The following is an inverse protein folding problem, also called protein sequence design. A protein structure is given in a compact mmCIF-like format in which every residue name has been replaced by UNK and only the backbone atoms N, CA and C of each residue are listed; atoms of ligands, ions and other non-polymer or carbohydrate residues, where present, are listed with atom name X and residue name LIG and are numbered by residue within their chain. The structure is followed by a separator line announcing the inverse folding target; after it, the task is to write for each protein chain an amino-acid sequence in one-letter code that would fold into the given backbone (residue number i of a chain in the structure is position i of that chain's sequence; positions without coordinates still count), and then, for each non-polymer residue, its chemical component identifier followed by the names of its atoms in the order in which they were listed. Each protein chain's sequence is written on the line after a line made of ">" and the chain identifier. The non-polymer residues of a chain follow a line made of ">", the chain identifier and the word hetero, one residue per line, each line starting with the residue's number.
data_IF_283964777628
#
_entry.id   IF_283964777628
#
_cell.length_a   1.000
_cell.length_b   1.000
_cell.length_c   1.000
_cell.angle_alpha   90.00
_cell.angle_beta   90.00
_cell.angle_gamma   90.00
#
_symmetry.space_group_name_H-M   'P 1'
#
loop_
_entity.id
_entity.type
_entity.pdbx_description
1 polymer ?
#
# COMPACT_ATOMS: atom_id res chain seq x y z
N UNK A 1 -6.47 39.13 7.70
CA UNK A 1 -7.63 38.18 6.99
C UNK A 1 -6.34 37.53 6.47
N UNK A 2 -5.68 38.63 5.11
CA UNK A 2 -4.93 38.23 4.49
C UNK A 2 -3.84 36.54 4.63
N UNK A 3 -3.30 36.66 6.05
CA UNK A 3 -2.09 36.10 6.29
C UNK A 3 -2.68 34.59 6.65
N UNK A 4 -3.69 34.38 7.14
CA UNK A 4 -4.84 32.89 7.26
C UNK A 4 -5.37 32.32 5.86
N UNK A 5 -5.26 33.46 4.84
CA UNK A 5 -5.67 32.67 3.51
C UNK A 5 -4.53 32.41 2.55
N UNK A 6 -3.25 32.73 2.69
CA UNK A 6 -1.68 32.29 2.47
C UNK A 6 -0.91 31.14 3.29
N UNK A 7 -1.74 31.27 4.18
CA UNK A 7 -1.04 30.35 4.98
C UNK A 7 -1.44 28.92 4.52
N UNK A 8 -3.16 29.11 4.32
CA UNK A 8 -4.32 27.82 4.06
C UNK A 8 -3.48 26.93 2.57
N UNK A 9 -3.54 28.15 1.63
CA UNK A 9 -3.05 28.17 0.36
C UNK A 9 -1.74 27.25 0.06
N UNK A 10 -0.53 27.62 1.17
CA UNK A 10 0.80 27.40 1.23
C UNK A 10 0.77 25.58 1.65
N UNK A 11 -0.26 25.71 3.01
CA UNK A 11 -0.34 23.89 3.41
C UNK A 11 -0.77 23.05 2.23
N UNK A 12 -1.92 23.62 1.37
CA UNK A 12 -2.57 22.57 0.57
C UNK A 12 -1.87 22.22 -0.61
N UNK A 13 -0.76 23.13 -0.73
CA UNK A 13 0.16 23.24 -2.09
C UNK A 13 1.14 22.13 -1.67
N UNK A 14 2.04 21.90 0.10
CA UNK A 14 2.62 21.41 0.77
C UNK A 14 1.83 19.63 0.19
N UNK A 15 0.50 19.71 0.96
CA UNK A 15 0.13 18.41 0.80
C UNK A 15 0.06 17.84 -0.20
N UNK A 16 -0.50 18.67 -1.88
CA UNK A 16 -0.33 18.05 -3.11
C UNK A 16 0.74 17.60 -2.88
N UNK A 17 2.28 18.74 -3.95
CA UNK A 17 3.34 18.09 -3.96
C UNK A 17 4.18 17.08 -3.55
N UNK A 18 3.59 17.20 -2.06
CA UNK A 18 4.26 15.94 -0.89
C UNK A 18 4.03 14.61 -1.04
N UNK A 19 2.69 14.70 -1.28
CA UNK A 19 2.27 13.16 -1.73
C UNK A 19 2.49 13.04 -3.34
N UNK A 20 2.85 13.91 -4.35
CA UNK A 20 3.53 13.47 -5.74
C UNK A 20 4.89 12.92 -5.42
N UNK A 21 5.68 13.84 -4.43
CA UNK A 21 6.88 13.69 -4.37
C UNK A 21 6.82 12.04 -3.71
N UNK A 22 5.83 11.87 -2.77
CA UNK A 22 5.94 10.69 -2.12
C UNK A 22 5.97 9.35 -2.85
N UNK A 23 4.48 9.38 -3.62
CA UNK A 23 4.39 8.34 -4.78
C UNK A 23 5.86 8.22 -5.55
N UNK A 24 6.26 8.96 -6.43
CA UNK A 24 7.26 9.05 -7.12
C UNK A 24 8.49 8.36 -6.41
N UNK A 25 8.81 8.91 -4.81
CA UNK A 25 9.70 8.28 -4.01
C UNK A 25 9.35 6.83 -3.90
N UNK A 26 8.38 6.22 -3.77
CA UNK A 26 7.99 4.89 -3.62
C UNK A 26 8.00 4.31 -4.93
N UNK A 27 8.10 4.81 -6.04
CA UNK A 27 7.83 4.33 -7.25
C UNK A 27 9.64 4.12 -7.58
N UNK A 28 10.26 4.81 -6.97
CA UNK A 28 11.80 4.79 -7.60
C UNK A 28 12.35 3.29 -6.44
N UNK A 29 12.12 3.46 -5.30
CA UNK A 29 12.18 2.39 -4.51
C UNK A 29 12.06 1.00 -4.53
N UNK A 30 10.76 0.88 -5.42
CA UNK A 30 10.37 -0.43 -5.97
C UNK A 30 11.16 -1.01 -7.17
N UNK A 31 11.40 0.13 -7.99
CA UNK A 31 12.25 -0.79 -8.98
C UNK A 31 13.50 -0.88 -8.36
N UNK A 32 14.39 0.34 -7.94
CA UNK A 32 15.43 -0.36 -7.08
C UNK A 32 15.93 -1.48 -6.02
N UNK A 33 14.49 -1.68 -5.22
CA UNK A 33 14.40 -3.08 -4.80
C UNK A 33 14.83 -4.09 -5.19
N UNK A 34 14.18 -4.18 -7.24
CA UNK A 34 14.45 -5.40 -7.56
C UNK A 34 15.31 -5.61 -8.44
N UNK A 35 16.71 -4.22 -8.49
CA UNK A 35 18.13 -4.33 -8.48
C UNK A 35 18.53 -5.52 -7.65
N UNK A 36 18.20 -4.36 -6.51
CA UNK A 36 18.79 -5.39 -5.15
C UNK A 36 18.82 -6.73 -4.91
N UNK A 37 17.40 -7.43 -5.75
CA UNK A 37 17.10 -8.54 -5.41
C UNK A 37 17.67 -9.75 -6.54
N UNK A 38 18.13 -9.12 -7.64
CA UNK A 38 19.16 -9.37 -8.75
C UNK A 38 20.30 -9.95 -8.41
N UNK A 39 20.72 -8.69 -7.56
CA UNK A 39 22.07 -9.15 -6.82
C UNK A 39 22.37 -10.20 -5.40
N UNK A 40 20.97 -10.59 -5.43
CA UNK A 40 21.20 -11.85 -4.31
C UNK A 40 20.75 -11.40 -3.21
N UNK A 41 20.34 -10.30 -3.02
CA UNK A 41 19.94 -10.09 -1.02
C UNK A 41 18.41 -11.07 -0.98
N UNK A 42 18.69 -11.05 0.14
CA UNK A 42 17.37 -11.61 0.76
C UNK A 42 16.57 -10.98 0.74
N UNK A 43 14.70 -10.93 0.67
CA UNK A 43 14.28 -10.11 0.84
C UNK A 43 13.70 -9.86 2.19
N UNK A 44 13.76 -11.14 2.96
CA UNK A 44 12.94 -11.26 4.54
C UNK A 44 13.90 -10.28 5.09
N UNK A 45 15.26 -10.09 4.58
CA UNK A 45 16.88 -10.16 5.33
C UNK A 45 16.38 -7.94 5.25
N UNK A 46 16.36 -8.19 3.86
CA UNK A 46 15.27 -6.11 4.03
C UNK A 46 14.33 -5.67 4.75
N UNK A 47 13.51 -6.65 5.15
CA UNK A 47 12.20 -6.74 6.07
C UNK A 47 12.31 -6.31 7.41
N UNK A 48 13.26 -7.28 7.91
CA UNK A 48 13.58 -7.24 9.24
C UNK A 48 14.54 -5.65 9.63
N UNK A 49 15.56 -5.57 8.99
CA UNK A 49 16.03 -4.83 9.11
C UNK A 49 16.06 -3.25 8.87
N UNK A 50 14.77 -2.96 7.72
CA UNK A 50 14.50 -1.86 6.93
C UNK A 50 13.24 -1.89 7.81
N UNK A 51 11.63 -2.34 9.07
CA UNK A 51 11.40 -2.05 9.67
C UNK A 51 12.13 -1.65 10.73
N UNK A 52 13.13 -2.29 11.38
CA UNK A 52 13.64 -1.68 12.63
C UNK A 52 14.53 -0.10 12.20
N UNK A 53 14.85 -0.17 11.27
CA UNK A 53 15.51 1.68 10.58
C UNK A 53 13.95 2.34 10.57
N UNK A 54 13.21 1.90 10.19
CA UNK A 54 11.52 2.55 10.02
C UNK A 54 11.40 3.02 11.71
N UNK A 55 11.22 1.90 12.40
CA UNK A 55 10.83 1.94 14.08
C UNK A 55 11.52 3.44 14.37
N UNK A 56 13.17 3.15 14.43
CA UNK A 56 14.19 3.80 15.15
C UNK A 56 14.18 5.15 15.23
N UNK A 57 13.81 5.20 13.41
CA UNK A 57 13.66 6.65 13.04
C UNK A 57 12.22 7.16 13.01
N UNK A 58 11.13 6.72 13.13
CA UNK A 58 10.04 7.23 13.79
C UNK A 58 9.33 7.22 15.16
N UNK A 59 9.84 6.61 15.70
CA UNK A 59 10.42 6.50 17.58
C UNK A 59 10.28 8.29 17.70
N UNK A 60 10.86 8.91 18.03
CA UNK A 60 11.17 10.32 18.77
C UNK A 60 9.80 10.83 17.94
N UNK A 61 9.52 11.01 16.93
CA UNK A 61 8.47 11.75 16.70
C UNK A 61 6.94 11.44 17.34
N UNK A 62 6.94 9.84 16.98
CA UNK A 62 5.79 9.16 18.14
C UNK A 62 5.86 9.68 19.62
N UNK A 63 7.28 9.69 20.30
CA UNK A 63 6.72 10.05 21.95
C UNK A 63 7.05 11.74 21.54
N UNK A 64 7.27 12.73 21.14
CA UNK A 64 7.05 14.06 20.45
C UNK A 64 5.56 14.44 20.74
N UNK A 65 4.91 13.62 19.55
CA UNK A 65 3.89 14.19 18.80
C UNK A 65 2.40 13.56 19.79
N UNK A 66 2.82 12.16 20.46
CA UNK A 66 1.54 11.32 20.17
C UNK A 66 1.45 10.58 21.74
N UNK A 67 2.99 10.91 22.24
CA UNK A 67 2.65 10.30 24.00
C UNK A 67 1.38 10.98 24.96
N UNK A 68 1.02 11.77 24.43
CA UNK A 68 -0.29 12.33 25.48
C UNK A 68 -1.82 12.02 25.06
N UNK A 69 -1.36 11.15 23.64
CA UNK A 69 -2.55 10.48 22.63
C UNK A 69 -3.14 9.33 23.52
N UNK A 70 -1.83 8.29 24.11
CA UNK A 70 -1.94 7.29 24.83
C UNK A 70 -3.06 7.01 25.50
N UNK A 71 -3.73 5.94 25.59
CA UNK A 71 -4.93 5.18 26.55
C UNK A 71 -4.12 4.63 27.99
N UNK A 72 -4.88 5.12 28.93
CA UNK A 72 -4.30 4.80 30.26
C UNK A 72 -3.69 3.28 30.77
N UNK A 73 -4.63 2.21 29.66
CA UNK A 73 -4.74 1.16 30.13
C UNK A 73 -4.17 0.48 29.03
N UNK A 74 -3.93 -0.45 28.49
CA UNK A 74 -3.52 -1.27 27.37
C UNK A 74 -3.97 -2.44 27.51
N UNK A 75 -5.21 -3.14 27.36
CA UNK A 75 -6.42 -4.31 27.15
C UNK A 75 -5.68 -5.17 26.36
N UNK A 76 -6.02 -6.60 26.69
CA UNK A 76 -5.19 -7.78 26.09
C UNK A 76 -5.82 -7.51 24.84
N UNK A 77 -7.11 -6.84 24.37
CA UNK A 77 -7.65 -6.96 22.89
C UNK A 77 -7.23 -5.71 22.19
N UNK A 78 -6.31 -4.78 22.45
CA UNK A 78 -5.70 -3.92 21.96
C UNK A 78 -4.41 -4.34 21.49
N UNK A 79 -3.52 -4.95 22.52
CA UNK A 79 -2.36 -5.67 22.20
C UNK A 79 -2.46 -6.85 21.03
N UNK A 80 -3.67 -8.21 21.13
CA UNK A 80 -4.03 -8.63 20.20
C UNK A 80 -3.95 -8.06 18.45
N UNK A 81 -4.34 -7.14 18.98
CA UNK A 81 -5.09 -6.22 17.51
C UNK A 81 -3.67 -5.82 16.88
N UNK A 82 -2.75 -5.27 18.07
CA UNK A 82 -0.79 -4.94 17.21
C UNK A 82 -0.51 -5.94 17.00
N UNK A 83 -0.89 -6.88 17.46
CA UNK A 83 -0.05 -8.06 16.82
C UNK A 83 -0.41 -8.74 15.46
N UNK A 84 -2.16 -8.23 15.73
CA UNK A 84 -2.89 -9.07 14.34
C UNK A 84 -1.98 -7.83 12.86
N UNK A 85 -2.08 -6.51 13.65
CA UNK A 85 -1.50 -5.66 12.31
C UNK A 85 -0.19 -5.86 12.14
N UNK A 86 0.85 -5.93 13.05
CA UNK A 86 2.49 -6.51 12.76
C UNK A 86 2.51 -7.73 11.66
N UNK A 87 1.57 -8.75 12.27
CA UNK A 87 1.82 -10.11 10.88
C UNK A 87 1.25 -9.71 10.11
N UNK A 88 -0.29 -9.03 9.86
CA UNK A 88 -0.71 -9.00 8.22
C UNK A 88 0.34 -7.66 7.19
N UNK A 89 0.42 -6.19 8.38
CA UNK A 89 0.82 -5.68 7.32
C UNK A 89 2.14 -5.52 7.64
N UNK A 90 3.25 -5.39 8.45
CA UNK A 90 4.42 -5.11 8.40
C UNK A 90 5.27 -6.48 8.16
N UNK A 91 4.56 -7.95 8.35
CA UNK A 91 5.08 -9.12 8.29
C UNK A 91 4.83 -9.69 6.47
N UNK A 92 3.42 -9.84 6.31
CA UNK A 92 2.93 -11.07 5.36
C UNK A 92 3.06 -9.76 3.36
N UNK A 93 2.16 -8.74 4.07
CA UNK A 93 2.01 -7.72 2.99
C UNK A 93 3.18 -7.96 2.60
N UNK A 94 4.54 -7.56 2.94
CA UNK A 94 5.83 -6.81 2.69
C UNK A 94 6.53 -8.15 2.36
N UNK A 95 6.55 -9.54 2.87
CA UNK A 95 6.80 -10.75 2.01
C UNK A 95 5.83 -11.00 0.89
N UNK A 96 4.49 -11.10 1.19
CA UNK A 96 4.35 -11.31 -0.71
C UNK A 96 4.59 -9.82 -1.38
N UNK A 97 4.96 -8.88 -0.70
CA UNK A 97 5.10 -7.64 -2.03
C UNK A 97 6.15 -7.96 -2.66
N UNK A 98 7.41 -7.96 -1.77
CA UNK A 98 8.68 -8.34 -2.44
C UNK A 98 9.08 -9.50 -3.08
N UNK A 99 8.45 -10.76 -2.65
CA UNK A 99 8.74 -11.78 -3.58
C UNK A 99 7.90 -11.49 -4.85
N UNK A 100 6.70 -10.84 -5.13
CA UNK A 100 5.71 -10.80 -6.40
C UNK A 100 6.59 -9.96 -6.91
N UNK A 101 7.64 -8.41 -6.14
CA UNK A 101 8.51 -7.67 -6.93
C UNK A 101 9.59 -9.29 -7.73
N UNK A 102 9.70 -9.91 -6.58
CA UNK A 102 11.26 -10.57 -7.59
C UNK A 102 11.05 -11.72 -8.68
N UNK A 103 9.63 -12.14 -8.52
CA UNK A 103 9.29 -12.93 -9.51
C UNK A 103 8.31 -12.73 -10.37
N UNK A 104 7.59 -11.40 -10.47
CA UNK A 104 7.51 -11.28 -11.86
C UNK A 104 7.57 -9.70 -12.00
N UNK A 105 7.16 -8.28 -11.28
CA UNK A 105 7.46 -7.14 -12.00
C UNK A 105 7.43 -6.20 -10.95
N UNK A 106 8.66 -4.69 -10.68
CA UNK A 106 7.58 -3.84 -9.42
C UNK A 106 7.05 -3.08 -10.28
N UNK A 107 6.78 -2.82 -11.45
CA UNK A 107 5.63 -2.33 -12.62
C UNK A 107 4.04 -2.88 -11.54
N UNK A 108 3.45 -4.27 -11.78
CA UNK A 108 2.60 -4.80 -11.12
C UNK A 108 2.78 -4.78 -9.91
N UNK A 109 3.78 -4.80 -9.06
CA UNK A 109 3.98 -4.70 -7.71
C UNK A 109 3.51 -3.11 -7.32
N UNK A 110 3.67 -2.02 -7.63
CA UNK A 110 3.20 -1.27 -7.46
C UNK A 110 1.51 -0.35 -7.89
N UNK A 111 1.32 -1.20 -8.84
CA UNK A 111 -0.18 -0.94 -9.91
C UNK A 111 -0.89 -1.61 -8.65
N UNK A 112 -0.63 -3.03 -8.10
CA UNK A 112 -1.53 -4.00 -7.18
C UNK A 112 -2.39 -3.08 -5.88
N UNK A 113 -1.48 -1.95 -5.21
CA UNK A 113 -1.87 -1.25 -4.18
C UNK A 113 -3.32 -0.56 -4.77
N UNK A 114 -3.90 -0.37 -5.69
CA UNK A 114 -4.52 0.50 -6.18
C UNK A 114 -6.36 -0.04 -5.80
N UNK A 115 -5.98 -1.18 -5.71
CA UNK A 115 -7.15 -2.36 -5.50
C UNK A 115 -7.66 -1.71 -3.61
N UNK A 116 -6.67 -1.50 -3.42
CA UNK A 116 -6.87 -1.54 -1.81
C UNK A 116 -7.99 -0.70 -1.56
N UNK A 117 -8.45 0.65 -1.72
CA UNK A 117 -9.88 1.40 -1.20
C UNK A 117 -10.83 0.43 -1.98
N UNK A 118 -10.79 -0.32 -2.89
CA UNK A 118 -12.31 -0.62 -3.17
C UNK A 118 -12.70 -2.29 -2.46
N UNK A 119 -11.06 -2.72 -2.11
CA UNK A 119 -10.85 -4.34 -1.13
C UNK A 119 -11.46 -3.91 0.00
N UNK A 120 -10.74 -2.71 0.87
CA UNK A 120 -11.04 -2.29 2.08
C UNK A 120 -12.96 -1.74 2.24
N UNK A 121 -13.79 -1.27 1.22
CA UNK A 121 -15.30 -1.21 1.26
C UNK A 121 -15.91 -2.36 1.21
N UNK A 122 -15.36 -3.78 0.60
CA UNK A 122 -15.92 -4.88 0.35
C UNK A 122 -15.89 -5.52 1.86
N UNK A 123 -14.42 -5.32 2.63
CA UNK A 123 -14.24 -5.87 3.93
C UNK A 123 -15.11 -4.85 5.09
N UNK A 124 -15.08 -3.45 4.87
CA UNK A 124 -16.20 -3.34 5.64
C UNK A 124 -17.46 -3.33 5.83
N UNK A 125 -17.54 -3.72 4.47
CA UNK A 125 -19.12 -3.82 4.28
C UNK A 125 -19.53 -5.20 4.93
N UNK A 126 -18.50 -6.59 5.15
CA UNK A 126 -18.13 -7.86 5.27
C UNK A 126 -18.51 -7.74 7.11
N UNK A 127 -17.90 -7.10 7.15
CA UNK A 127 -18.05 -6.86 9.06
C UNK A 127 -18.55 -5.82 9.75
N UNK A 128 -19.80 -5.29 8.96
CA UNK A 128 -20.93 -4.41 9.39
C UNK A 128 -20.41 -2.78 9.61
N UNK A 129 -19.00 -3.12 9.44
CA UNK A 129 -18.31 -1.41 10.17
C UNK A 129 -19.07 -0.36 9.51
N UNK A 130 -19.75 -0.63 8.27
CA UNK A 130 -20.58 0.53 7.69
C UNK A 130 -22.20 -0.11 7.63
N UNK A 131 -22.82 0.74 7.62
CA UNK A 131 -24.72 1.00 7.10
C UNK A 131 -24.45 0.37 5.67
N UNK A 132 -24.77 -0.83 5.28
CA UNK A 132 -24.72 -1.28 3.79
C UNK A 132 -26.21 -0.69 3.47
N UNK A 133 -26.79 0.18 3.37
CA UNK A 133 -28.22 0.67 2.43
C UNK A 133 -27.77 0.07 1.03
N UNK A 134 -28.23 -1.33 0.77
CA UNK A 134 -27.91 -2.02 -0.82
C UNK A 134 -28.68 -1.15 -1.91
N UNK A 135 -29.32 0.12 -1.52
CA UNK A 135 -30.12 0.59 -2.68
C UNK A 135 -29.18 2.02 -2.97
N UNK A 136 -28.10 2.62 -1.95
CA UNK A 136 -27.60 3.54 -1.98
C UNK A 136 -26.70 3.50 -3.47
N UNK A 137 -26.45 4.70 -4.63
CA UNK A 137 -25.74 4.75 -5.60
C UNK A 137 -24.72 4.54 -5.18
N UNK A 138 -23.93 5.02 -4.26
CA UNK A 138 -22.96 5.07 -4.01
C UNK A 138 -21.79 4.19 -3.85
N UNK A 139 -23.22 3.34 -3.11
CA UNK A 139 -22.27 1.79 -2.68
C UNK A 139 -22.28 0.65 -3.82
N UNK A 140 -23.20 1.03 -4.70
CA UNK A 140 -22.84 0.39 -5.99
C UNK A 140 -21.84 0.52 -6.94
N UNK A 141 -21.85 2.30 -6.79
CA UNK A 141 -20.46 2.30 -7.90
C UNK A 141 -19.44 2.33 -7.10
N UNK A 142 -18.70 1.78 -5.95
CA UNK A 142 -17.63 1.02 -4.91
C UNK A 142 -17.96 -0.45 -5.24
N UNK A 143 -19.03 -0.91 -5.41
CA UNK A 143 -18.93 -2.52 -6.00
C UNK A 143 -18.27 -2.36 -7.84
N UNK A 144 -18.90 -1.68 -7.94
CA UNK A 144 -18.40 -1.40 -9.84
C UNK A 144 -17.08 -1.11 -9.75
N UNK A 145 -17.26 -0.17 -9.25
CA UNK A 145 -15.13 0.56 -9.34
C UNK A 145 -14.66 -0.95 -8.55
N UNK A 146 -14.39 -1.17 -7.58
CA UNK A 146 -13.98 -2.69 -7.69
C UNK A 146 -13.41 -3.57 -8.46
N UNK A 147 -14.61 -3.70 -8.99
CA UNK A 147 -14.83 -5.25 -10.28
C UNK A 147 -14.07 -4.43 -11.29
N UNK A 148 -14.21 -3.39 -11.96
CA UNK A 148 -12.99 -2.84 -13.18
C UNK A 148 -11.74 -2.07 -12.63
N UNK A 149 -11.57 -1.97 -11.13
CA UNK A 149 -10.33 -2.20 -10.77
C UNK A 149 -9.55 -3.31 -10.97
N UNK A 150 -10.39 -4.59 -10.81
CA UNK A 150 -9.61 -6.01 -10.32
C UNK A 150 -9.41 -6.26 -11.61
N UNK A 151 -10.61 -6.12 -12.74
CA UNK A 151 -10.57 -6.28 -14.45
C UNK A 151 -9.30 -5.96 -14.38
N UNK A 152 -9.29 -4.74 -14.57
CA UNK A 152 -7.86 -3.88 -15.24
C UNK A 152 -6.71 -4.36 -14.32
N UNK A 153 -6.14 -4.97 -12.89
CA UNK A 153 -5.31 -5.52 -12.76
C UNK A 153 -5.00 -6.84 -13.32
N UNK A 154 -5.86 -8.27 -13.14
CA UNK A 154 -6.24 -9.07 -14.14
C UNK A 154 -5.30 -8.97 -15.44
N UNK A 155 -6.06 -7.66 -16.08
CA UNK A 155 -5.39 -7.83 -17.50
C UNK A 155 -4.62 -7.62 -17.73
N UNK A 156 -3.55 -6.55 -16.24
CA UNK A 156 -2.19 -6.24 -16.72
C UNK A 156 -1.44 -7.33 -16.06
N UNK A 157 -1.46 -8.48 -15.03
CA UNK A 157 -0.72 -9.33 -15.07
C UNK A 157 -0.93 -10.33 -16.05
N UNK A 158 -2.10 -10.72 -16.95
CA UNK A 158 -1.78 -11.35 -17.96
C UNK A 158 -1.44 -10.91 -19.47
N UNK A 159 -1.95 -9.76 -19.59
CA UNK A 159 -1.29 -9.23 -21.28
C UNK A 159 0.42 -8.75 -21.03
N UNK A 160 0.81 -8.38 -19.64
CA UNK A 160 2.39 -8.19 -19.67
C UNK A 160 2.67 -9.61 -19.73
N UNK A 161 3.54 -9.93 -20.68
CA UNK A 161 4.42 -11.17 -21.14
C UNK A 161 5.65 -10.44 -20.71
N UNK A 162 6.00 -12.17 -19.18
CA UNK A 162 6.95 -12.33 -18.69
C UNK A 162 7.76 -12.44 -20.05
N UNK A 163 8.89 -11.57 -20.46
CA UNK A 163 9.22 -11.29 -21.78
C UNK A 163 10.67 -11.99 -21.69
N UNK A 164 11.05 -12.73 -22.94
CA UNK A 164 12.13 -13.24 -23.21
C UNK A 164 13.13 -11.60 -23.80
N UNK A 165 13.55 -11.95 -22.53
CA UNK A 165 14.76 -10.66 -23.18
C UNK A 165 15.92 -11.19 -22.26
N UNK A 166 16.55 -12.22 -21.49
CA UNK A 166 18.08 -12.24 -21.77
C UNK A 166 18.92 -12.84 -23.41
N UNK A 167 18.38 -12.33 -24.23
CA UNK A 167 18.43 -12.94 -25.58
C UNK A 167 18.43 -12.04 -26.83
N UNK A 168 18.69 -10.32 -26.50
CA UNK A 168 18.59 -9.20 -27.54
C UNK A 168 20.44 -9.22 -27.57
N UNK A 169 20.92 -10.28 -27.50
CA UNK A 169 22.39 -10.28 -28.89
C UNK A 169 22.26 -11.30 -29.30
N UNK A 170 22.22 -11.09 -30.83
CA UNK A 170 22.32 -11.66 -32.07
C UNK A 170 20.86 -11.87 -33.69
N UNK A 171 21.30 -11.16 -34.60
CA UNK A 171 19.98 -11.53 -35.26
C UNK A 171 20.75 -13.27 -35.85
N UNK A 172 19.80 -13.55 -36.69
CA UNK A 172 19.69 -15.11 -37.02
C UNK A 172 19.61 -15.75 -35.89
N UNK A 173 18.42 -16.45 -36.49
CA UNK A 173 18.28 -18.08 -36.49
C UNK A 173 16.55 -18.25 -36.39
N UNK A 174 16.02 -18.29 -37.32
CA UNK A 174 14.09 -19.01 -36.57
C UNK A 174 14.73 -20.78 -36.63
N UNK A 175 15.86 -21.14 -36.37
CA UNK A 175 16.00 -22.98 -36.40
C UNK A 175 16.20 -23.28 -35.16
N UNK A 176 16.83 -22.32 -34.22
CA UNK A 176 16.90 -22.10 -32.66
C UNK A 176 15.41 -22.43 -31.76
N UNK A 177 14.56 -21.99 -32.61
CA UNK A 177 13.41 -21.81 -31.83
C UNK A 177 12.64 -23.53 -31.29
N UNK A 178 12.79 -24.35 -32.14
CA UNK A 178 12.65 -25.70 -32.36
C UNK A 178 13.30 -26.78 -31.67
N UNK A 179 14.44 -26.02 -30.65
CA UNK A 179 15.13 -27.16 -29.79
C UNK A 179 15.51 -26.87 -28.07
N UNK A 180 13.83 -25.50 -27.52
CA UNK A 180 14.13 -25.51 -26.76
C UNK A 180 13.19 -26.16 -26.15
N UNK A 181 13.84 -26.97 -24.38
CA UNK A 181 12.64 -27.71 -23.88
C UNK A 181 11.36 -27.04 -23.06
N UNK A 182 10.42 -27.25 -23.70
CA UNK A 182 8.80 -27.13 -23.13
C UNK A 182 8.74 -26.79 -21.78
N UNK A 183 9.71 -27.53 -21.07
CA UNK A 183 9.93 -27.21 -19.73
C UNK A 183 10.39 -25.80 -18.82
N UNK A 184 11.47 -25.19 -19.38
CA UNK A 184 11.66 -24.26 -18.89
C UNK A 184 10.83 -22.98 -19.00
N UNK A 185 10.27 -22.88 -20.19
CA UNK A 185 8.85 -21.74 -20.11
C UNK A 185 7.91 -21.73 -19.72
N UNK A 186 7.32 -23.27 -18.85
CA UNK A 186 6.25 -23.58 -18.16
C UNK A 186 7.09 -23.16 -16.92
N UNK A 187 8.43 -23.07 -16.74
CA UNK A 187 8.66 -22.94 -15.01
C UNK A 187 8.70 -21.77 -14.91
N UNK A 188 8.92 -20.53 -16.11
CA UNK A 188 9.19 -19.11 -15.32
C UNK A 188 7.80 -18.32 -15.65
N UNK A 189 6.83 -19.24 -16.75
CA UNK A 189 5.60 -18.77 -16.66
C UNK A 189 4.64 -19.12 -15.06
N UNK A 190 5.23 -20.47 -14.44
CA UNK A 190 4.70 -20.80 -13.18
C UNK A 190 5.24 -19.80 -11.86
N UNK A 191 6.38 -19.43 -12.26
CA UNK A 191 6.82 -18.13 -11.14
C UNK A 191 6.35 -17.00 -11.01
N UNK A 192 6.43 -16.05 -12.15
CA UNK A 192 5.28 -15.19 -13.14
C UNK A 192 4.30 -15.30 -12.30
N UNK A 193 3.08 -15.99 -12.51
CA UNK A 193 1.90 -16.47 -12.03
C UNK A 193 2.41 -16.35 -10.38
N UNK A 194 3.01 -16.96 -9.99
CA UNK A 194 3.04 -17.15 -8.30
C UNK A 194 3.50 -15.57 -7.73
N UNK A 195 4.04 -15.45 -8.33
CA UNK A 195 4.19 -13.28 -8.37
C UNK A 195 3.46 -13.10 -8.53
N UNK A 196 2.29 -12.67 -8.92
CA UNK A 196 1.44 -11.96 -9.32
C UNK A 196 0.22 -12.16 -8.23
N UNK A 197 0.00 -13.41 -7.81
CA UNK A 197 -0.68 -14.41 -6.58
C UNK A 197 -0.29 -13.63 -5.27
N UNK A 198 0.87 -13.65 -5.28
CA UNK A 198 1.79 -12.99 -4.09
C UNK A 198 1.16 -11.58 -4.36
N UNK A 199 1.27 -10.99 -4.74
CA UNK A 199 1.09 -9.61 -5.14
C UNK A 199 -0.80 -9.32 -4.38
N UNK A 200 -1.17 -10.04 -5.10
CA UNK A 200 -2.61 -10.15 -5.14
C UNK A 200 -2.98 -10.23 -3.41
N UNK A 201 -2.57 -12.02 -2.76
CA UNK A 201 -2.89 -11.65 -1.69
C UNK A 201 -2.49 -10.86 -0.74
N UNK A 202 -1.08 -10.28 -1.38
CA UNK A 202 -0.61 -8.71 -0.26
C UNK A 202 -1.43 -7.90 -0.29
N UNK A 203 -2.33 -7.31 -1.45
CA UNK A 203 -3.42 -6.47 -1.31
C UNK A 203 -4.36 -6.31 -0.71
N UNK A 204 -4.76 -7.94 -0.51
CA UNK A 204 -6.08 -8.52 -0.11
C UNK A 204 -5.72 -8.51 2.26
N UNK A 205 -4.24 -8.49 2.39
CA UNK A 205 -3.43 -8.51 3.72
C UNK A 205 -3.64 -7.17 3.47
N UNK A 206 -3.06 -6.46 2.86
CA UNK A 206 -3.20 -4.73 3.21
C UNK A 206 -4.29 -4.14 3.70
N UNK A 207 -5.51 -4.61 2.78
CA UNK A 207 -6.80 -4.52 2.88
C UNK A 207 -7.19 -4.64 4.15
N UNK A 208 -7.26 -5.90 4.73
CA UNK A 208 -8.20 -6.40 5.55
C UNK A 208 -6.56 -5.56 7.26
N UNK A 209 -5.87 -5.28 7.35
CA UNK A 209 -5.00 -4.81 7.74
C UNK A 209 -5.32 -3.16 8.07
N UNK A 210 -5.08 -2.72 6.91
CA UNK A 210 -6.03 -1.64 7.02
C UNK A 210 -7.39 -1.13 7.48
N UNK A 211 -7.90 -2.19 7.70
CA UNK A 211 -9.68 -2.04 8.32
C UNK A 211 -9.36 -1.78 9.37
N UNK A 212 -8.65 -3.30 9.97
CA UNK A 212 -8.40 -3.59 11.33
C UNK A 212 -7.33 -2.05 11.98
N UNK A 213 -6.34 -1.70 11.06
CA UNK A 213 -5.24 -0.30 11.96
C UNK A 213 -6.63 0.50 12.05
N UNK A 214 -7.67 1.17 10.89
CA UNK A 214 -8.61 2.05 10.85
C UNK A 214 -9.58 1.91 12.44
N UNK A 215 -9.96 0.41 12.33
CA UNK A 215 -10.64 0.01 14.06
C UNK A 215 -9.87 0.24 14.82
N UNK A 216 -8.70 -0.29 15.04
CA UNK A 216 -7.67 0.26 15.94
C UNK A 216 -7.29 1.51 16.75
N UNK A 217 -7.70 2.46 15.41
CA UNK A 217 -7.24 3.89 16.08
C UNK A 217 -8.13 4.59 16.43
N UNK A 218 -9.48 3.73 16.43
CA UNK A 218 -10.59 4.59 17.39
C UNK A 218 -10.30 4.50 19.33
N UNK A 219 -9.88 3.03 19.54
CA UNK A 219 -8.96 3.46 20.33
C UNK A 219 -7.69 3.63 21.27
N UNK A 220 -6.92 3.74 20.10
CA UNK A 220 -5.52 4.13 20.31
C UNK A 220 -5.54 5.34 19.08
N UNK A 221 -5.42 6.46 19.32
CA UNK A 221 -5.45 7.69 18.11
C UNK A 221 -4.53 8.33 18.37
N UNK A 222 -2.82 6.99 17.94
CA UNK A 222 -1.61 7.57 17.92
C UNK A 222 -0.80 6.82 16.78
N UNK A 223 -1.01 7.43 15.27
CA UNK A 223 -0.92 6.48 14.16
C UNK A 223 0.71 6.14 14.13
N UNK A 224 1.54 7.01 14.72
CA UNK A 224 3.25 6.75 14.40
C UNK A 224 3.42 6.14 15.96
N UNK A 225 2.75 5.93 16.74
CA UNK A 225 3.39 5.20 17.91
C UNK A 225 2.60 3.43 17.29
N UNK A 226 1.91 3.44 16.70
CA UNK A 226 1.24 2.41 16.14
C UNK A 226 1.98 1.88 15.03
N UNK A 227 2.46 2.35 14.32
CA UNK A 227 3.69 1.92 13.53
C UNK A 227 4.90 1.36 13.79
N UNK A 228 4.92 2.46 15.12
CA UNK A 228 7.11 2.01 15.42
C UNK A 228 6.20 0.58 16.49
N UNK A 229 5.63 0.49 16.87
CA UNK A 229 4.67 -0.39 17.59
C UNK A 229 4.65 -2.25 16.45
N UNK A 230 4.20 -2.04 15.43
CA UNK A 230 3.96 -2.66 14.47
C UNK A 230 5.18 -3.32 13.58
N UNK A 231 6.03 -2.04 13.45
CA UNK A 231 7.48 -2.55 12.68
C UNK A 231 8.06 -3.02 13.47
N UNK A 232 8.35 -2.92 14.80
CA UNK A 232 9.40 -3.65 15.54
C UNK A 232 8.87 -5.12 16.12
N UNK A 233 7.48 -5.34 15.98
CA UNK A 233 6.71 -6.64 16.17
C UNK A 233 7.16 -7.49 14.74
N UNK A 234 6.74 -6.34 14.20
CA UNK A 234 7.38 -7.02 12.10
C UNK A 234 8.19 -8.09 11.71
N UNK A 235 9.63 -7.03 12.35
CA UNK A 235 10.48 -6.80 12.33
C UNK A 235 11.40 -8.22 12.97
N UNK A 236 10.58 -8.40 14.40
CA UNK A 236 10.88 -9.95 15.06
C UNK A 236 9.80 -11.05 14.44
N UNK A 237 8.66 -10.53 14.16
CA UNK A 237 7.94 -11.36 13.23
C UNK A 237 8.82 -12.23 11.83
N UNK A 238 9.00 -11.48 11.09
CA UNK A 238 9.73 -11.92 9.93
C UNK A 238 11.23 -12.61 10.25
N UNK A 239 12.47 -11.49 11.46
CA UNK A 239 13.37 -12.68 11.49
C UNK A 239 12.87 -13.84 11.81
N UNK A 240 12.03 -14.00 12.73
CA UNK A 240 11.72 -15.53 13.49
C UNK A 240 11.15 -15.96 11.94
N UNK A 241 10.45 -15.96 11.33
CA UNK A 241 9.76 -16.36 10.14
C UNK A 241 11.22 -16.59 9.29
N UNK A 242 12.40 -15.87 8.86
CA UNK A 242 13.31 -16.24 8.16
C UNK A 242 14.25 -17.12 8.54
N UNK A 243 14.82 -17.15 10.55
CA UNK A 243 15.33 -17.70 11.00
C UNK A 243 14.73 -19.54 11.22
N UNK A 244 13.54 -19.72 11.12
CA UNK A 244 12.65 -20.99 10.72
C UNK A 244 12.79 -21.28 9.30
N UNK A 245 12.63 -20.63 8.32
CA UNK A 245 13.08 -20.96 7.12
C UNK A 245 14.23 -21.94 6.57
N UNK A 246 15.36 -20.48 6.87
CA UNK A 246 16.52 -20.78 6.43
C UNK A 246 17.85 -21.34 7.75
N UNK A 247 17.25 -21.43 8.90
CA UNK A 247 18.40 -21.58 9.74
C UNK A 247 19.10 -20.25 10.42
N UNK A 248 19.06 -19.51 9.90
CA UNK A 248 19.79 -18.40 10.18
C UNK A 248 19.30 -17.11 9.41
N UNK A 249 19.41 -15.73 10.09
CA UNK A 249 19.13 -14.58 9.65
C UNK A 249 20.22 -13.81 8.98
N UNK A 250 20.26 -14.25 7.46
CA UNK A 250 21.34 -13.34 6.28
C UNK A 250 20.96 -13.24 5.25
N UNK A 251 21.87 -11.88 4.86
CA UNK A 251 21.55 -11.20 3.48
C UNK A 251 21.45 -12.13 2.34
N UNK A 252 21.21 -13.26 2.32
CA UNK A 252 21.65 -14.14 1.05
C UNK A 252 23.09 -14.66 0.45
N UNK A 253 23.11 -15.36 -0.32
CA UNK A 253 24.03 -14.85 -1.02
C UNK A 253 24.72 -13.85 -1.97
N UNK A 254 24.74 -12.37 -1.56
CA UNK A 254 24.27 -11.46 -2.29
C UNK A 254 26.00 -11.21 -3.13
N UNK A 255 26.31 -10.77 -4.25
CA UNK A 255 27.20 -10.28 -4.91
C UNK A 255 27.89 -8.46 -3.93
N UNK A 256 26.91 -7.88 -3.32
CA UNK A 256 27.23 -7.09 -2.87
C UNK A 256 27.86 -6.80 -1.40
N UNK A 257 28.82 -6.41 -1.21
CA UNK A 257 29.47 -5.78 0.26
C UNK A 257 28.07 -5.22 1.64
N UNK A 258 28.69 -6.23 2.50
CA UNK A 258 27.78 -5.91 3.43
C UNK A 258 27.49 -4.97 3.77
N UNK A 259 28.41 -3.75 3.80
CA UNK A 259 28.19 -2.16 4.03
C UNK A 259 27.28 -1.84 3.06
N UNK A 260 27.40 -2.22 2.06
CA UNK A 260 26.63 -2.09 0.54
C UNK A 260 25.20 -2.45 0.90
N UNK A 261 24.88 -2.93 1.46
CA UNK A 261 23.54 -3.70 2.27
C UNK A 261 23.01 -3.15 3.05
N UNK A 262 23.88 -2.83 4.34
CA UNK A 262 23.09 -2.34 5.45
C UNK A 262 23.19 -0.41 5.35
N UNK A 263 23.89 0.21 4.21
CA UNK A 263 23.81 1.48 3.27
C UNK A 263 22.24 1.88 2.61
N UNK A 264 21.78 0.33 1.68
CA UNK A 264 20.61 0.81 1.28
C UNK A 264 19.49 0.14 2.49
N UNK A 265 19.70 -0.46 3.37
CA UNK A 265 18.57 -0.47 4.75
C UNK A 265 18.08 0.61 5.62
N UNK A 266 19.44 1.45 5.89
CA UNK A 266 19.61 2.17 6.33
C UNK A 266 18.65 3.59 5.70
N UNK A 267 19.29 3.74 4.69
CA UNK A 267 18.72 5.05 3.89
C UNK A 267 16.70 4.47 3.06
N UNK A 268 17.06 3.41 3.07
CA UNK A 268 15.56 2.39 2.44
C UNK A 268 14.66 2.88 3.79
N UNK A 269 14.99 2.56 5.18
CA UNK A 269 14.43 2.56 6.12
C UNK A 269 13.81 3.58 6.79
N UNK A 270 14.81 4.56 6.77
CA UNK A 270 14.87 5.97 6.66
C UNK A 270 13.80 6.79 5.87
N UNK A 271 14.18 6.36 4.78
CA UNK A 271 13.04 7.24 3.04
C UNK A 271 11.73 6.62 3.73
N UNK A 272 11.32 5.48 3.79
CA UNK A 272 10.10 5.31 4.40
C UNK A 272 9.65 5.63 5.71
N UNK A 273 10.60 5.84 6.49
CA UNK A 273 9.96 6.49 7.89
C UNK A 273 9.28 7.60 7.69
N UNK A 274 10.10 8.92 6.92
CA UNK A 274 9.79 9.70 6.13
C UNK A 274 8.53 9.65 5.35
N UNK A 275 8.19 8.84 4.48
CA UNK A 275 7.27 9.04 3.40
C UNK A 275 5.80 8.98 4.57
N UNK A 276 6.07 7.64 5.73
CA UNK A 276 4.76 7.16 5.93
C UNK A 276 4.48 8.35 7.34
N UNK A 277 5.73 9.32 8.00
CA UNK A 277 5.32 10.29 8.70
C UNK A 277 4.33 11.43 7.98
N UNK A 278 5.25 11.70 6.81
CA UNK A 278 4.51 12.48 6.04
C UNK A 278 2.88 12.21 5.36
N UNK A 279 2.87 11.25 4.86
CA UNK A 279 1.57 10.25 4.88
C UNK A 279 0.13 10.16 5.72
N UNK A 280 0.77 9.98 6.63
CA UNK A 280 0.75 9.88 8.64
C UNK A 280 -0.12 11.37 8.20
N UNK A 281 0.41 13.08 8.18
CA UNK A 281 -0.10 13.85 8.12
C UNK A 281 -0.75 14.04 7.38
N UNK A 282 -0.63 13.99 5.92
CA UNK A 282 -1.47 14.03 5.17
C UNK A 282 -3.15 13.45 5.49
N UNK A 283 -3.41 12.39 6.04
CA UNK A 283 -4.20 11.73 6.57
C UNK A 283 -5.06 12.55 7.81
N UNK A 284 -4.33 12.98 8.45
CA UNK A 284 -4.96 13.31 10.04
C UNK A 284 -5.59 14.94 9.23
N UNK A 285 -5.13 15.58 8.11
CA UNK A 285 -5.43 16.80 7.63
C UNK A 285 -6.45 16.97 6.47
N UNK A 286 -6.68 15.75 5.70
CA UNK A 286 -7.34 15.80 4.69
C UNK A 286 -8.18 14.70 4.55
N UNK A 287 -8.06 13.93 5.36
CA UNK A 287 -8.69 12.17 5.16
C UNK A 287 -7.72 11.23 4.14
N UNK A 288 -8.43 10.18 4.28
CA UNK A 288 -7.28 8.55 3.54
C UNK A 288 -7.51 8.81 1.95
N UNK A 289 -8.62 9.85 1.83
CA UNK A 289 -9.07 9.85 0.34
C UNK A 289 -7.99 10.27 -0.62
N UNK A 290 -7.74 11.37 0.13
CA UNK A 290 -6.64 12.25 -0.39
C UNK A 290 -5.36 11.45 -0.44
N UNK A 291 -4.83 10.96 0.51
CA UNK A 291 -3.40 9.88 -0.07
C UNK A 291 -3.97 9.09 -1.27
N UNK A 292 -5.21 8.62 -1.26
CA UNK A 292 -5.24 7.21 -2.22
C UNK A 292 -5.51 7.78 -3.49
N UNK A 293 -5.92 8.96 -4.21
CA UNK A 293 -5.91 9.70 -4.98
C UNK A 293 -4.44 9.75 -5.73
N UNK A 294 -3.38 9.92 -5.00
CA UNK A 294 -2.34 9.99 -5.36
C UNK A 294 -1.62 8.38 -5.65
N UNK A 295 -1.96 7.54 -5.71
CA UNK A 295 -1.40 6.43 -6.02
C UNK A 295 -1.29 5.58 -7.32
N UNK A 296 -1.72 5.84 -8.13
CA UNK A 296 -1.48 6.13 -9.42
C UNK A 296 -0.40 6.52 -10.05
N UNK A 297 0.05 7.28 -9.55
CA UNK A 297 1.25 8.50 -9.58
C UNK A 297 2.61 7.55 -9.37
N UNK A 298 2.61 6.51 -8.21
CA UNK A 298 3.59 5.92 -7.71
C UNK A 298 3.96 4.40 -9.20
N UNK A 299 2.50 4.13 -9.53
CA UNK A 299 2.23 3.46 -10.36
C UNK A 299 3.32 3.79 -11.79
N UNK A 300 2.76 4.83 -12.10
CA UNK A 300 3.69 5.30 -13.38
C UNK A 300 4.57 5.59 -13.57
N UNK A 301 5.44 6.11 -12.44
CA UNK A 301 6.51 6.47 -12.06
C UNK A 301 7.35 5.32 -12.14
N UNK A 302 6.73 3.96 -12.03
CA UNK A 302 7.51 2.93 -11.55
C UNK A 302 7.47 2.11 -12.99
N UNK A 303 6.45 2.23 -13.76
CA UNK A 303 6.52 1.60 -15.09
C UNK A 303 7.48 2.60 -15.98
N UNK A 304 7.77 3.67 -15.83
CA UNK A 304 8.54 4.55 -16.50
C UNK A 304 10.12 4.17 -16.20
N UNK A 305 10.15 4.14 -15.05
CA UNK A 305 11.79 3.73 -14.55
C UNK A 305 11.99 2.41 -15.06
N UNK A 306 11.00 1.28 -14.31
CA UNK A 306 10.95 0.22 -15.55
C UNK A 306 11.46 0.06 -16.98
N UNK A 307 10.98 0.63 -17.38
CA UNK A 307 10.83 0.91 -18.96
C UNK A 307 12.45 1.09 -19.00
N UNK A 308 13.05 2.46 -18.53
CA UNK A 308 14.38 3.00 -18.29
C UNK A 308 15.54 2.34 -18.04
N UNK A 309 15.19 1.83 -16.78
CA UNK A 309 16.26 1.17 -16.16
C UNK A 309 16.47 -0.31 -16.16
N UNK A 310 15.31 -0.64 -16.45
CA UNK A 310 15.15 -2.76 -16.54
C UNK A 310 14.83 -2.92 -18.51
N UNK A 311 14.48 -2.10 -19.09
CA UNK A 311 14.30 -2.29 -20.18
C UNK A 311 12.75 -3.01 -20.49
N UNK A 312 12.13 -3.40 -19.47
CA UNK A 312 10.42 -3.16 -18.95
C UNK A 312 9.70 -2.93 -20.41
N UNK A 313 9.22 -3.15 -21.52
CA UNK A 313 8.46 -2.89 -22.19
C UNK A 313 7.42 -3.38 -21.44
N UNK A 314 6.59 -2.32 -21.86
CA UNK A 314 4.99 -2.37 -21.01
C UNK A 314 4.27 -2.97 -22.43
N UNK A 315 3.09 -4.27 -22.58
CA UNK A 315 2.82 -4.44 -23.70
C UNK A 315 1.50 -3.29 -23.89
N UNK A 316 1.10 -3.08 -24.80
CA UNK A 316 -0.41 -2.18 -25.31
C UNK A 316 -1.77 -2.76 -24.49
N UNK A 317 -1.23 -3.69 -24.47
CA UNK A 317 -2.42 -4.71 -23.28
C UNK A 317 -2.40 -4.28 -21.94
N UNK A 318 -1.20 -4.55 -21.55
CA UNK A 318 -1.27 -4.05 -19.56
C UNK A 318 -1.35 -2.81 -19.31
N UNK A 319 -1.00 -2.07 -20.60
CA UNK A 319 -1.53 -0.56 -20.28
C UNK A 319 -2.60 -0.15 -20.59
N UNK A 320 -3.52 -1.13 -21.47
CA UNK A 320 -5.19 -0.73 -21.29
C UNK A 320 -5.66 -1.36 -19.81
N UNK A 321 -5.08 -2.71 -18.87
CA UNK A 321 -4.75 -3.04 -17.82
C UNK A 321 -4.85 -1.88 -16.86
N UNK A 322 -3.74 -1.00 -17.00
CA UNK A 322 -3.43 0.29 -15.67
C UNK A 322 -4.63 0.89 -16.14
N UNK A 323 -4.63 1.74 -17.11
CA UNK A 323 -6.06 2.25 -17.20
C UNK A 323 -7.34 1.99 -16.72
N UNK A 324 -7.60 1.20 -16.76
CA UNK A 324 -8.88 0.11 -16.39
C UNK A 324 -9.03 0.31 -14.92
N UNK A 325 -7.64 -0.38 -14.72
CA UNK A 325 -7.50 -0.39 -12.56
C UNK A 325 -7.79 1.08 -12.02
N UNK A 326 -7.11 2.18 -13.11
CA UNK A 326 -7.07 3.77 -12.71
C UNK A 326 -8.48 4.31 -12.36
N UNK A 327 -9.62 3.79 -13.54
CA UNK A 327 -10.59 3.99 -13.70
C UNK A 327 -11.59 3.57 -12.80
N UNK A 328 -11.27 1.70 -12.27
CA UNK A 328 -11.78 1.31 -11.44
C UNK A 328 -11.48 2.32 -9.82
N UNK A 329 -9.93 2.00 -9.52
CA UNK A 329 -9.85 3.08 -7.87
C UNK A 329 -10.79 4.48 -8.64
N UNK A 330 -10.68 5.45 -9.38
CA UNK A 330 -11.32 6.83 -8.87
C UNK A 330 -12.61 6.62 -9.01
N UNK A 331 -13.26 5.51 -9.60
CA UNK A 331 -15.06 5.39 -9.18
C UNK A 331 -15.10 5.50 -7.97
N UNK A 332 -14.22 4.83 -7.22
CA UNK A 332 -14.23 3.94 -5.69
C UNK A 332 -13.84 5.14 -4.93
N UNK A 333 -12.99 5.77 -5.49
CA UNK A 333 -13.00 7.22 -4.63
C UNK A 333 -13.82 8.37 -4.73
N UNK A 334 -14.35 8.34 -5.95
CA UNK A 334 -15.30 9.49 -6.09
C UNK A 334 -16.60 9.16 -5.57
N UNK A 335 -17.00 7.83 -5.11
CA UNK A 335 -18.34 6.92 -4.52
C UNK A 335 -17.88 7.43 -3.34
N UNK A 336 -16.96 7.29 -2.45
CA UNK A 336 -16.23 7.48 -1.04
C UNK A 336 -15.89 8.84 -0.58
N UNK A 337 -16.00 9.77 -1.52
CA UNK A 337 -15.54 11.32 -1.60
C UNK A 337 -17.21 11.89 -1.51
N UNK A 338 -18.31 11.20 -2.04
CA UNK A 338 -19.72 12.10 -2.33
C UNK A 338 -20.68 11.57 -0.87
N UNK A 339 -19.90 10.41 -0.70
CA UNK A 339 -20.62 9.52 0.71
C UNK A 339 -20.43 10.43 1.95
N UNK A 340 -19.07 11.06 2.20
CA UNK A 340 -18.21 11.69 2.99
C UNK A 340 -18.96 13.11 3.48
N UNK A 341 -19.17 13.65 2.14
CA UNK A 341 -20.18 14.85 1.94
C UNK A 341 -21.02 14.77 2.53
N UNK A 342 -22.02 13.79 1.94
CA UNK A 342 -23.69 13.38 2.57
C UNK A 342 -23.94 13.21 3.57
N UNK A 343 -22.85 12.58 4.21
CA UNK A 343 -23.05 12.30 6.06
C UNK A 343 -22.58 13.79 6.49
N UNK A 344 -21.76 14.54 5.90
CA UNK A 344 -21.33 15.88 6.77
C UNK A 344 -22.44 16.83 6.31
N UNK A 345 -23.50 16.94 5.61
CA UNK A 345 -24.47 17.74 5.27
C UNK A 345 -25.51 17.25 5.84
N UNK A 346 -25.59 16.10 6.28
CA UNK A 346 -27.06 15.61 7.00
C UNK A 346 -26.30 15.57 8.71
N UNK A 347 -25.12 15.67 8.84
CA UNK A 347 -24.86 15.73 10.02
C UNK A 347 -24.93 17.61 10.43
N UNK A 348 -24.40 18.33 9.81
CA UNK A 348 -25.26 20.05 9.71
C UNK A 348 -26.60 20.59 9.62
N UNK A 349 -27.66 19.74 9.37
CA UNK A 349 -28.82 19.42 9.14
C UNK A 349 -29.81 19.13 10.32
N UNK A 350 -28.90 18.17 11.46
CA UNK A 350 -29.22 17.68 12.58
C UNK A 350 -28.79 18.48 13.79
N UNK A 351 -27.72 18.84 13.32
CA UNK A 351 -27.38 20.34 14.41
C UNK A 351 -28.13 21.47 14.44
N UNK A 352 -29.14 21.98 13.21
CA UNK A 352 -29.67 23.23 13.29
C UNK A 352 -31.20 23.09 13.40
N UNK A 353 -31.57 21.47 13.43
CA UNK A 353 -33.22 21.26 13.86
C UNK A 353 -33.19 22.13 15.54
N UNK A 354 -34.30 22.74 15.69
CA UNK A 354 -34.39 23.61 17.06
C UNK A 354 -35.18 22.33 17.96
N UNK A 355 -34.94 22.22 18.76
CA UNK A 355 -34.92 22.04 20.13
C UNK A 355 -36.49 21.56 19.99
N UNK A 356 -37.48 21.66 19.36
CA UNK A 356 -38.76 21.44 19.54
C UNK A 356 -39.24 21.47 21.41
N UNK A 357 -39.41 22.69 21.15
CA UNK A 357 -40.31 22.98 23.03
C UNK A 357 -41.12 21.86 23.47
N UNK A 358 -40.74 20.87 24.18
CA UNK A 358 -41.78 19.64 24.24
C UNK A 358 -42.42 20.49 25.97
N UNK A 359 -41.89 22.00 26.02
CA UNK A 359 -43.07 22.63 27.19
C UNK A 359 -43.68 23.57 27.36
N UNK A 360 -45.24 22.94 26.78
CA UNK A 360 -46.39 24.09 27.79
C UNK A 360 -47.70 22.99 26.75
N UNK A 361 -48.59 22.94 27.89
CA UNK A 361 -48.53 22.99 29.17
C UNK A 361 -49.47 21.57 29.55
N UNK A 362 -49.03 21.30 30.62
CA UNK A 362 -50.75 20.71 32.04
C UNK A 362 -51.79 21.76 31.42
N UNK A 363 -53.19 21.60 30.87
CA UNK A 363 -53.83 22.01 31.34
C UNK A 363 -54.69 22.65 30.33
N UNK A 364 -55.20 21.57 29.54
CA UNK A 364 -56.56 21.35 28.69
C UNK A 364 -56.98 20.22 28.81
#
# INVERSE_FOLDING_TARGET
>A
MLGSSRGHLLEEFFLVFGNVAVQIIFGVYMVFLNGVFAAGVDPLFLIVFGNLVTAVFVLPFSVVFEKKKWPTTLSPALLSRFFLIALGGATLFQVLTLTGIKKASPAIASAMPNLTPGLIFIIAACFRFERFERCCRYSRTKILGTLVCLSGAIAMCFLQTPSEESSSSLGTNLSALLAKPLTVEDAILNDWLLGCLCLLAGVVVLSCTTVLQAATMREFPAPLSLVVITSVMGSCLTALFQFITEGKISAGSSSLSFACIAGINILGGVLVGVCVAFQTWCIIKKGPVLVAIFSPIQTVSTVVLSAILLGELISLGSLAGIVLMFAGLYLVLWAKNKEDFGLHDDAEAAKQQPVEDIEKPLLS
#
